data_IF_865830042742
#
_entry.id   IF_865830042742
#
_cell.length_a   1.000
_cell.length_b   1.000
_cell.length_c   1.000
_cell.angle_alpha   90.00
_cell.angle_beta   90.00
_cell.angle_gamma   90.00
#
_symmetry.space_group_name_H-M   'P 1'
#
loop_
_entity.id
_entity.type
_entity.pdbx_description
1 polymer ?
#
# COMPACT_ATOMS: atom_id res chain seq x y z
N UNK A 1 9.84 31.80 7.65
CA UNK A 1 9.85 31.30 7.43
C UNK A 1 10.13 31.14 6.91
N UNK A 2 10.18 31.21 7.26
CA UNK A 2 10.78 31.35 6.59
C UNK A 2 11.06 30.75 5.78
N UNK A 3 11.56 31.15 6.69
CA UNK A 3 11.98 30.92 5.69
C UNK A 3 12.19 30.77 5.24
N UNK A 4 12.76 30.59 5.71
CA UNK A 4 13.18 30.41 5.44
C UNK A 4 13.47 29.76 5.19
N UNK A 5 13.37 30.32 5.67
CA UNK A 5 13.58 29.23 5.05
C UNK A 5 14.19 28.93 4.55
N UNK A 6 13.97 29.10 4.88
CA UNK A 6 13.89 28.76 4.72
C UNK A 6 13.49 28.09 4.43
N UNK A 7 13.38 28.38 4.11
CA UNK A 7 13.00 27.36 3.59
C UNK A 7 13.20 27.17 3.50
N UNK A 8 13.25 27.44 3.45
CA UNK A 8 13.57 27.01 3.25
C UNK A 8 14.12 26.58 2.90
N UNK A 9 13.24 26.62 2.58
CA UNK A 9 14.20 25.73 2.74
C UNK A 9 13.85 24.70 2.45
N UNK A 10 12.92 24.13 2.74
CA UNK A 10 13.11 22.70 3.28
C UNK A 10 12.02 22.34 1.61
N UNK A 11 12.17 21.21 0.57
CA UNK A 11 11.64 20.76 0.36
C UNK A 11 11.87 19.48 1.17
N UNK A 12 10.93 18.74 1.25
CA UNK A 12 10.44 17.37 2.36
C UNK A 12 11.25 16.24 1.21
N UNK A 13 11.92 15.34 1.76
CA UNK A 13 12.46 14.02 0.74
C UNK A 13 11.09 13.14 0.66
N UNK A 14 10.96 12.93 -0.48
CA UNK A 14 9.77 12.36 -1.33
C UNK A 14 9.82 10.96 -0.46
N UNK A 15 8.22 10.60 -0.34
CA UNK A 15 8.29 9.62 0.90
C UNK A 15 8.96 8.03 -0.18
N UNK A 16 8.93 6.84 0.31
CA UNK A 16 9.52 5.63 -0.27
C UNK A 16 8.09 5.41 -1.51
N UNK A 17 7.07 5.47 -1.13
CA UNK A 17 5.66 5.23 -1.99
C UNK A 17 5.66 6.15 -2.93
N UNK A 18 6.04 7.44 -2.77
CA UNK A 18 6.50 8.18 -3.96
C UNK A 18 7.41 8.01 -5.10
N UNK A 19 8.40 7.16 -4.70
CA UNK A 19 9.52 6.85 -5.81
C UNK A 19 8.94 5.53 -6.06
N UNK A 20 8.19 5.03 -5.46
CA UNK A 20 7.65 3.60 -5.96
C UNK A 20 6.45 4.29 -7.06
N UNK A 21 5.86 5.10 -6.87
CA UNK A 21 4.59 6.16 -8.17
C UNK A 21 5.67 6.19 -9.42
N UNK A 22 7.27 7.06 -8.67
CA UNK A 22 7.95 7.40 -9.88
C UNK A 22 8.53 6.11 -10.48
N UNK A 23 8.89 5.24 -10.41
CA UNK A 23 9.40 4.34 -10.73
C UNK A 23 10.73 4.53 -10.39
N UNK A 24 11.60 5.06 -9.01
CA UNK A 24 13.07 5.42 -9.07
C UNK A 24 13.46 4.00 -7.83
N UNK A 25 12.49 3.54 -7.65
CA UNK A 25 12.54 2.09 -6.63
C UNK A 25 11.56 1.11 -7.24
N UNK A 26 12.37 -0.33 -7.26
CA UNK A 26 11.33 -1.19 -7.96
C UNK A 26 10.20 -1.88 -6.54
N UNK A 27 9.36 -2.58 -7.17
CA UNK A 27 8.28 -2.37 -6.65
C UNK A 27 7.20 -3.77 -7.62
N UNK A 28 6.65 -4.71 -6.73
CA UNK A 28 5.57 -5.57 -7.23
C UNK A 28 4.35 -4.92 -7.35
N UNK A 29 4.16 -4.24 -8.39
CA UNK A 29 2.87 -3.74 -8.86
C UNK A 29 1.76 -4.48 -8.95
N UNK A 30 0.43 -4.45 -8.52
CA UNK A 30 -0.91 -5.49 -8.22
C UNK A 30 -1.70 -4.53 -9.26
N UNK A 31 -1.93 -3.52 -9.64
CA UNK A 31 -2.61 -2.58 -10.01
C UNK A 31 -2.52 -1.33 -10.42
N UNK A 32 -2.64 -0.09 -11.07
CA UNK A 32 -2.47 1.38 -10.92
C UNK A 32 -3.71 2.20 -12.04
N UNK A 33 -3.66 3.02 -11.47
CA UNK A 33 -4.20 4.00 -12.46
C UNK A 33 -3.79 5.58 -12.50
N UNK A 34 -4.77 6.33 -12.65
CA UNK A 34 -4.01 7.80 -12.81
C UNK A 34 -3.34 8.41 -11.30
N UNK A 35 -4.51 7.99 -10.35
CA UNK A 35 -4.91 8.03 -8.66
C UNK A 35 -4.34 7.41 -7.84
N UNK A 36 -4.22 6.07 -8.11
CA UNK A 36 -3.63 5.38 -7.07
C UNK A 36 -3.26 3.90 -7.44
N UNK A 37 -2.36 3.60 -7.20
CA UNK A 37 -1.27 2.16 -7.27
C UNK A 37 -1.57 1.62 -5.76
N UNK A 38 -1.25 0.16 -6.11
CA UNK A 38 -1.64 -0.98 -5.79
C UNK A 38 0.18 -1.86 -5.57
N UNK A 39 1.02 -2.24 -4.83
CA UNK A 39 1.90 -3.16 -4.74
C UNK A 39 2.18 -3.79 -3.67
N UNK A 40 2.57 -4.86 -3.80
CA UNK A 40 3.06 -5.70 -2.52
C UNK A 40 4.31 -5.15 -1.68
N UNK A 41 3.43 -5.55 0.07
CA UNK A 41 4.25 -4.88 0.95
C UNK A 41 5.43 -5.77 1.10
N UNK A 42 6.60 -5.44 0.86
CA UNK A 42 8.21 -6.37 0.68
C UNK A 42 8.34 -6.64 2.29
N UNK A 43 7.85 -6.31 3.37
CA UNK A 43 8.04 -6.81 4.74
C UNK A 43 6.40 -7.25 5.01
N UNK A 44 5.86 -8.32 4.48
CA UNK A 44 4.48 -8.79 4.79
C UNK A 44 4.34 -9.06 6.18
N UNK A 45 3.40 -8.91 6.21
CA UNK A 45 2.54 -9.86 7.63
C UNK A 45 2.32 -10.72 7.61
N UNK A 46 1.60 -11.46 6.15
CA UNK A 46 1.44 -12.65 5.18
C UNK A 46 1.62 -12.24 3.96
N UNK A 47 1.53 -13.62 3.39
CA UNK A 47 2.09 -13.38 1.60
C UNK A 47 0.98 -13.26 1.37
N UNK A 48 0.92 -11.98 0.70
CA UNK A 48 -0.15 -11.55 -0.29
C UNK A 48 -0.60 -10.29 0.26
N UNK A 49 0.07 -9.25 1.46
CA UNK A 49 -0.38 -8.09 1.87
C UNK A 49 0.12 -7.38 0.81
N UNK A 50 -0.89 -6.02 0.65
CA UNK A 50 -1.28 -5.17 -0.50
C UNK A 50 -0.91 -4.03 -0.37
N UNK A 51 -0.24 -3.19 -0.46
CA UNK A 51 -0.47 -1.52 0.18
C UNK A 51 -1.41 -1.11 -1.09
N UNK A 52 -2.28 -0.12 -0.96
CA UNK A 52 -3.17 0.55 -1.81
C UNK A 52 -2.80 2.12 -1.04
N UNK A 53 -2.71 3.09 -2.26
CA UNK A 53 -1.38 4.02 -1.67
C UNK A 53 -2.43 5.06 -3.28
N UNK A 54 -2.24 6.32 -2.51
CA UNK A 54 -3.13 7.28 -3.58
C UNK A 54 -1.62 8.28 -4.42
N UNK A 55 -1.67 8.57 -5.30
CA UNK A 55 -0.35 8.93 -5.81
C UNK A 55 -0.44 10.24 -5.58
N UNK A 56 -0.69 11.02 -5.11
CA UNK A 56 -0.96 12.33 -4.63
C UNK A 56 -0.34 11.77 -2.56
N UNK A 57 0.78 12.89 -2.55
CA UNK A 57 1.42 12.20 -1.00
C UNK A 57 0.66 13.19 0.17
N UNK A 58 -0.04 12.19 0.55
CA UNK A 58 -0.64 13.16 1.48
C UNK A 58 -0.73 12.11 3.12
N UNK A 59 0.01 12.69 4.46
CA UNK A 59 0.22 11.74 5.21
C UNK A 59 -1.04 11.06 5.67
N UNK A 60 -1.83 11.97 5.96
CA UNK A 60 -2.91 11.59 7.22
C UNK A 60 -4.35 11.12 6.51
N UNK A 61 -4.86 10.10 6.21
CA UNK A 61 -5.89 9.47 5.30
C UNK A 61 -6.99 10.83 5.12
N UNK A 62 -7.26 10.98 6.99
CA UNK A 62 -8.28 12.46 6.92
C UNK A 62 -7.92 13.77 6.51
N UNK A 63 -7.18 13.92 5.90
CA UNK A 63 -6.83 14.90 5.14
C UNK A 63 -6.94 14.91 3.74
N UNK A 64 -7.23 13.98 3.19
CA UNK A 64 -7.35 13.62 1.86
C UNK A 64 -8.78 14.33 1.18
N UNK A 65 -9.31 14.77 0.41
CA UNK A 65 -10.43 15.13 0.05
C UNK A 65 -11.63 14.18 -0.19
N UNK A 66 -13.07 14.60 -0.08
CA UNK A 66 -13.88 13.34 -0.20
C UNK A 66 -13.73 12.33 -1.49
N UNK A 67 -13.55 13.15 -2.87
CA UNK A 67 -13.62 12.56 -4.09
C UNK A 67 -11.91 11.36 -3.86
N UNK A 68 -10.90 11.85 -3.35
CA UNK A 68 -10.39 11.07 -3.28
C UNK A 68 -9.88 10.01 -1.88
N UNK A 69 -10.50 10.27 -0.90
CA UNK A 69 -10.51 9.28 0.24
C UNK A 69 -11.36 8.02 -0.68
N UNK A 70 -12.76 8.55 -1.22
CA UNK A 70 -14.03 7.70 -1.67
C UNK A 70 -13.23 6.53 -2.89
N UNK A 71 -12.65 7.17 -3.35
CA UNK A 71 -11.61 6.37 -5.02
C UNK A 71 -10.78 5.66 -4.60
N UNK A 72 -10.03 6.26 -3.36
CA UNK A 72 -9.02 5.39 -3.10
C UNK A 72 -9.70 3.79 -2.22
N UNK A 73 -10.89 4.10 -1.85
CA UNK A 73 -11.65 2.82 -0.98
C UNK A 73 -12.17 1.99 -1.81
N UNK A 74 -12.30 2.90 -3.19
CA UNK A 74 -12.91 1.87 -4.45
C UNK A 74 -11.82 1.39 -5.08
N UNK A 75 -11.02 1.88 -5.17
CA UNK A 75 -9.98 1.32 -5.82
C UNK A 75 -9.59 -0.29 -4.82
N UNK A 76 -9.18 0.42 -3.77
CA UNK A 76 -8.60 -0.81 -3.03
C UNK A 76 -10.06 -2.14 -2.66
N UNK A 77 -11.12 -1.76 -2.80
CA UNK A 77 -11.98 -3.03 -3.47
C UNK A 77 -11.85 -3.92 -4.61
N UNK A 78 -11.55 -3.15 -5.33
CA UNK A 78 -11.14 -3.78 -6.93
C UNK A 78 -9.94 -4.82 -6.43
N UNK A 79 -8.90 -4.16 -5.94
CA UNK A 79 -8.00 -4.91 -5.37
C UNK A 79 -7.99 -6.35 -4.46
N UNK A 80 -8.80 -6.29 -3.06
CA UNK A 80 -9.47 -6.45 -2.23
C UNK A 80 -10.09 -7.97 -3.18
N UNK A 81 -11.03 -8.01 -3.93
CA UNK A 81 -11.74 -8.88 -4.62
C UNK A 81 -10.43 -9.79 -5.67
N UNK A 82 -9.26 -8.99 -6.13
CA UNK A 82 -8.58 -10.13 -6.50
C UNK A 82 -7.77 -10.80 -5.54
N UNK A 83 -7.44 -10.24 -4.58
CA UNK A 83 -7.16 -11.33 -3.86
C UNK A 83 -7.65 -11.80 -3.09
N UNK A 84 -9.33 -12.17 -3.11
CA UNK A 84 -10.32 -12.93 -2.43
C UNK A 84 -10.40 -14.26 -4.00
N UNK A 85 -9.97 -13.51 -4.93
CA UNK A 85 -10.17 -14.56 -5.49
C UNK A 85 -8.68 -15.68 -6.33
N UNK A 86 -7.53 -15.26 -5.43
CA UNK A 86 -6.25 -15.69 -5.60
C UNK A 86 -5.44 -16.25 -4.58
N UNK A 87 -5.60 -15.25 -3.34
CA UNK A 87 -5.19 -16.09 -2.43
C UNK A 87 -6.09 -16.48 -1.49
N UNK A 88 -5.58 -17.98 -0.84
CA UNK A 88 -6.54 -18.28 -0.19
C UNK A 88 -6.46 -17.88 1.12
N UNK A 89 -7.66 -17.44 1.81
CA UNK A 89 -8.22 -16.77 3.10
C UNK A 89 -9.16 -16.50 3.31
N UNK A 90 -9.68 -16.24 4.75
CA UNK A 90 -11.44 -16.27 4.97
C UNK A 90 -11.82 -15.03 4.49
N UNK A 91 -11.05 -13.71 4.54
CA UNK A 91 -11.12 -12.63 4.03
C UNK A 91 -10.18 -11.40 3.82
N UNK A 92 -10.19 -10.70 3.50
CA UNK A 92 -9.01 -9.16 3.05
C UNK A 92 -9.43 -8.34 4.37
N UNK A 93 -8.56 -8.53 5.25
CA UNK A 93 -8.67 -7.07 6.21
C UNK A 93 -8.27 -6.04 5.83
N UNK A 94 -8.60 -4.98 6.60
CA UNK A 94 -8.55 -3.72 6.22
C UNK A 94 -7.41 -2.76 7.27
N UNK A 95 -6.81 -1.99 6.91
CA UNK A 95 -6.34 -1.28 7.96
C UNK A 95 -5.31 0.01 7.68
N UNK A 96 -5.40 0.99 8.57
CA UNK A 96 -5.38 2.14 8.09
C UNK A 96 -4.34 3.07 9.22
N UNK A 97 -2.83 2.91 9.37
CA UNK A 97 -2.06 3.12 10.31
C UNK A 97 -1.23 4.34 10.31
N UNK A 98 -0.33 4.37 9.65
CA UNK A 98 0.11 5.61 9.18
C UNK A 98 0.98 5.56 9.70
N UNK A 99 2.00 5.38 10.92
CA UNK A 99 2.94 5.67 12.16
C UNK A 99 4.30 5.11 11.49
N UNK A 100 4.84 4.58 10.12
CA UNK A 100 5.98 4.65 10.03
C UNK A 100 6.18 5.60 8.75
N UNK A 101 4.96 5.27 7.58
CA UNK A 101 5.73 5.97 6.05
C UNK A 101 4.70 7.23 6.45
N UNK A 102 5.00 8.37 5.81
CA UNK A 102 4.17 9.47 6.04
C UNK A 102 3.50 10.03 5.02
N UNK A 103 3.11 8.80 4.06
CA UNK A 103 2.12 8.66 3.07
C UNK A 103 0.79 7.80 3.00
N UNK A 104 -0.29 8.13 2.92
CA UNK A 104 -1.89 7.16 3.15
C UNK A 104 -1.18 6.20 2.62
N UNK A 105 -2.46 5.21 2.96
CA UNK A 105 -1.83 3.59 2.51
C UNK A 105 -2.88 2.67 3.20
N UNK A 106 -3.44 2.11 2.34
CA UNK A 106 -4.69 1.33 3.08
C UNK A 106 -3.60 -0.13 2.84
N UNK A 107 -3.79 -1.04 4.17
CA UNK A 107 -3.68 -1.97 4.41
C UNK A 107 -4.36 -3.31 4.39
N UNK A 108 -4.29 -4.04 2.87
CA UNK A 108 -5.00 -5.52 2.74
C UNK A 108 -3.93 -6.28 3.02
N UNK A 109 -5.06 -7.25 3.53
CA UNK A 109 -4.50 -8.59 4.28
C UNK A 109 -4.88 -9.54 4.23
N UNK A 110 -4.63 -10.75 3.07
CA UNK A 110 -5.55 -12.00 3.79
C UNK A 110 -5.49 -12.34 4.83
N UNK A 111 -6.48 -13.08 5.46
CA UNK A 111 -6.98 -13.09 6.85
C UNK A 111 -7.31 -14.58 6.73
N UNK A 112 -6.73 -15.43 8.21
CA UNK A 112 -7.12 -16.12 8.45
C UNK A 112 -7.62 -16.87 10.35
N UNK A 113 -6.57 -15.73 10.47
CA UNK A 113 -6.90 -16.35 12.04
C UNK A 113 -6.40 -14.00 12.19
N UNK A 114 -6.95 -13.50 13.56
CA UNK A 114 -6.86 -12.13 13.75
C UNK A 114 -5.43 -12.22 14.20
N UNK A 115 -4.47 -12.64 14.17
CA UNK A 115 -3.11 -12.50 14.18
C UNK A 115 -2.14 -12.50 13.20
N UNK A 116 -3.23 -12.89 11.79
CA UNK A 116 -2.69 -12.23 10.93
C UNK A 116 -2.35 -10.92 10.51
N UNK A 117 -3.24 -9.90 11.49
CA UNK A 117 -2.98 -8.76 11.59
C UNK A 117 -2.66 -7.91 12.03
N UNK A 118 -1.76 -8.52 13.03
CA UNK A 118 -1.18 -7.95 14.41
C UNK A 118 -0.07 -7.67 13.90
N UNK A 119 0.49 -5.56 13.43
CA UNK A 119 1.53 -5.18 13.24
C UNK A 119 2.73 -5.15 14.32
N UNK A 120 2.12 -6.05 15.27
CA UNK A 120 3.58 -5.52 16.33
C UNK A 120 4.30 -7.35 16.10
N UNK A 121 3.43 -7.72 15.18
CA UNK A 121 4.40 -9.37 15.18
C UNK A 121 5.22 -9.10 13.93
N UNK A 122 6.68 -10.20 13.84
CA UNK A 122 7.86 -9.89 12.81
C UNK A 122 6.92 -9.80 11.75
N UNK A 123 7.53 -9.52 10.94
CA UNK A 123 7.28 -9.21 9.60
C UNK A 123 8.17 -10.50 8.57
N UNK A 124 7.69 -11.24 7.55
CA UNK A 124 7.57 -12.12 6.88
C UNK A 124 8.75 -11.83 6.28
N UNK A 125 9.70 -12.63 5.74
CA UNK A 125 11.15 -12.73 5.02
C UNK A 125 10.94 -13.25 3.12
N UNK A 126 10.33 -12.47 2.49
CA UNK A 126 10.12 -13.53 1.19
C UNK A 126 10.97 -12.88 0.23
N UNK A 127 11.39 -13.76 -0.51
CA UNK A 127 12.42 -13.52 -1.70
C UNK A 127 11.63 -13.02 -2.65
N UNK A 128 12.52 -12.32 -3.51
CA UNK A 128 11.99 -11.28 -4.78
C UNK A 128 11.39 -12.09 -5.71
N UNK A 129 11.84 -13.55 -5.74
CA UNK A 129 11.13 -14.56 -6.84
C UNK A 129 9.58 -14.56 -6.44
N UNK A 130 9.89 -15.12 -4.57
CA UNK A 130 8.46 -15.39 -4.35
C UNK A 130 7.46 -14.26 -4.54
N UNK A 131 8.36 -13.25 -4.31
CA UNK A 131 6.78 -11.81 -4.05
C UNK A 131 6.36 -11.90 -5.84
N UNK A 132 7.58 -11.66 -6.74
CA UNK A 132 7.09 -11.92 -8.14
C UNK A 132 6.23 -12.71 -8.11
N UNK A 133 6.16 -14.17 -8.06
CA UNK A 133 5.05 -14.95 -7.88
C UNK A 133 3.70 -14.96 -7.44
N UNK A 134 4.10 -14.38 -6.08
CA UNK A 134 2.52 -13.59 -5.27
C UNK A 134 1.96 -12.66 -6.20
N UNK A 135 3.18 -11.85 -7.02
CA UNK A 135 2.06 -10.34 -7.36
C UNK A 135 1.40 -11.04 -8.76
N UNK A 136 2.03 -11.89 -9.76
CA UNK A 136 1.21 -13.45 -10.61
C UNK A 136 0.17 -13.34 -10.46
N UNK A 137 0.36 -14.06 -9.51
CA UNK A 137 -0.86 -14.57 -9.04
C UNK A 137 -2.42 -13.48 -8.59
N UNK A 138 -1.98 -12.57 -7.81
CA UNK A 138 -3.44 -11.75 -7.53
C UNK A 138 -3.76 -11.07 -8.97
N UNK A 139 -2.50 -10.81 -9.84
CA UNK A 139 -2.67 -9.95 -11.21
C UNK A 139 -4.15 -10.79 -12.39
N UNK A 140 -3.80 -12.30 -12.05
CA UNK A 140 -4.92 -12.82 -12.58
C UNK A 140 -6.55 -12.96 -12.03
N UNK A 141 -6.47 -12.30 -10.80
CA UNK A 141 -7.84 -12.30 -9.64
C UNK A 141 -8.84 -10.72 -10.90
N UNK A 142 -8.19 -9.88 -11.63
CA UNK A 142 -8.62 -9.18 -11.91
C UNK A 142 -9.96 -9.13 -13.27
#
# INVERSE_FOLDING_TARGET
MDSLSGFFIFTPMATIFTKIINKEIPAEIIAEDERFIAFLDIMPLVKGHVLVVPKQEVDYIFNLDDETLSGLHIFAKKVAKAIDKTIKCTRVGVAVIGLEVPHVHIHLVPLRTMDDINFTRPKLKITKEELAEIAETIRKGF
#
